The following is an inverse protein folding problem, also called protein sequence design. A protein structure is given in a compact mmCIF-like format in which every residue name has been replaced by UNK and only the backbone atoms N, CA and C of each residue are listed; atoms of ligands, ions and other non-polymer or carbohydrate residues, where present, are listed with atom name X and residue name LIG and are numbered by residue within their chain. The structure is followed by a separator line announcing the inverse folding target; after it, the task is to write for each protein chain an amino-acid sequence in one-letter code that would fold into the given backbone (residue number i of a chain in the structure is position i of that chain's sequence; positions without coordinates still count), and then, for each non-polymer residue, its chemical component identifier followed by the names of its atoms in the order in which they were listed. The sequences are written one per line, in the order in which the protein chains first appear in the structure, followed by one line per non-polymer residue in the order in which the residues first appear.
data_IF_111789924418
#
_entry.id   IF_111789924418
#
_cell.length_a   1.000
_cell.length_b   1.000
_cell.length_c   1.000
_cell.angle_alpha   90.00
_cell.angle_beta   90.00
_cell.angle_gamma   90.00
#
_symmetry.space_group_name_H-M   'P 1'
#
loop_
_entity.id
_entity.type
_entity.pdbx_description
1 polymer ?
#
# COMPACT_ATOMS: atom_id res chain seq x y z
N UNK A 1 -8.94 14.87 -1.44
CA UNK A 1 -7.88 13.72 -2.77
C UNK A 1 -7.11 14.28 -2.97
N UNK A 2 -6.55 15.43 -4.63
CA UNK A 2 -5.36 15.75 -4.74
C UNK A 2 -4.48 16.15 -3.90
N UNK A 3 -5.04 16.77 -2.81
CA UNK A 3 -3.82 17.42 -1.88
C UNK A 3 -3.10 16.19 -1.21
N UNK A 4 -4.32 15.25 -0.92
CA UNK A 4 -3.34 13.89 0.15
C UNK A 4 -2.81 13.09 -0.92
N UNK A 5 -3.07 13.09 -1.78
CA UNK A 5 -2.39 11.97 -2.97
C UNK A 5 -1.22 13.04 -3.09
N UNK A 6 -0.82 14.13 -3.42
CA UNK A 6 0.42 15.15 -3.69
C UNK A 6 1.05 15.02 -2.46
N UNK A 7 0.43 14.91 -1.29
CA UNK A 7 1.76 14.65 -0.03
C UNK A 7 2.07 13.47 -0.35
N UNK A 8 1.49 12.45 -0.60
CA UNK A 8 1.28 10.79 -0.53
C UNK A 8 2.58 10.97 -1.66
N UNK A 9 2.31 11.45 -2.83
CA UNK A 9 3.46 10.93 -4.15
C UNK A 9 4.14 12.25 -4.12
N UNK A 10 3.79 13.70 -4.34
CA UNK A 10 4.54 14.71 -4.02
C UNK A 10 5.83 15.19 -3.12
N UNK A 11 5.59 14.53 -2.08
CA UNK A 11 6.69 14.96 -0.75
C UNK A 11 8.19 13.63 -1.35
N UNK A 12 7.45 12.87 -2.28
CA UNK A 12 8.29 11.25 -1.86
C UNK A 12 8.93 10.78 -3.29
N UNK A 13 8.84 11.87 -4.01
CA UNK A 13 9.18 11.65 -5.64
C UNK A 13 10.65 11.14 -5.54
N UNK A 14 10.96 10.29 -5.50
CA UNK A 14 12.81 9.79 -5.62
C UNK A 14 12.78 8.20 -4.31
N UNK A 15 12.47 8.96 -3.25
CA UNK A 15 12.44 7.77 -1.97
C UNK A 15 11.82 6.79 -1.51
N UNK A 16 10.74 6.76 -1.87
CA UNK A 16 9.55 6.11 -1.55
C UNK A 16 9.25 4.77 -2.71
N UNK A 17 10.05 3.52 -2.49
CA UNK A 17 9.39 3.21 -3.81
C UNK A 17 8.96 1.12 -3.37
N UNK A 18 7.98 1.07 -4.39
CA UNK A 18 7.07 -0.06 -3.82
C UNK A 18 8.17 -1.20 -3.29
N UNK A 19 8.96 -1.97 -4.07
CA UNK A 19 10.09 -2.69 -3.46
C UNK A 19 11.62 -1.74 -3.11
N UNK A 20 12.14 -1.80 -2.03
CA UNK A 20 13.40 -1.56 -1.26
C UNK A 20 14.03 -2.28 -0.60
N UNK A 21 15.62 -2.42 -0.12
CA UNK A 21 16.03 -2.98 0.72
C UNK A 21 15.68 -2.03 2.16
N UNK A 22 14.40 -2.58 2.92
CA UNK A 22 13.73 -2.06 4.48
C UNK A 22 14.79 -1.84 5.17
N UNK A 23 15.89 -2.48 5.38
CA UNK A 23 16.85 -1.68 6.43
C UNK A 23 17.28 -0.51 6.12
N UNK A 24 17.40 -0.19 4.94
CA UNK A 24 17.92 1.15 4.53
C UNK A 24 16.88 2.38 3.72
N UNK A 25 15.47 1.97 3.62
CA UNK A 25 14.34 3.11 3.41
C UNK A 25 14.69 4.33 4.00
N UNK A 26 15.73 5.54 3.08
CA UNK A 26 15.08 6.88 3.04
C UNK A 26 13.93 7.38 3.42
N UNK A 27 12.80 6.74 3.13
CA UNK A 27 11.34 7.21 2.57
C UNK A 27 10.60 7.67 4.54
N UNK A 28 10.53 8.62 4.55
CA UNK A 28 10.20 9.61 5.58
C UNK A 28 8.24 8.97 6.07
N UNK A 29 8.10 8.60 4.99
CA UNK A 29 6.81 7.75 5.12
C UNK A 29 7.04 6.46 6.20
N UNK A 30 7.71 5.60 5.29
CA UNK A 30 7.76 4.51 6.03
C UNK A 30 8.56 4.32 7.58
N UNK A 31 8.04 3.42 8.62
CA UNK A 31 8.12 3.17 10.01
C UNK A 31 9.47 3.00 9.75
N UNK A 32 10.22 3.63 10.14
CA UNK A 32 12.38 3.46 10.03
C UNK A 32 12.43 2.39 11.65
N UNK A 33 11.79 2.86 12.94
CA UNK A 33 12.21 2.59 13.94
C UNK A 33 11.83 0.81 14.30
N UNK A 34 11.88 0.11 13.10
CA UNK A 34 10.89 -1.14 13.74
C UNK A 34 12.48 -2.46 13.65
N UNK A 35 12.23 -3.58 14.66
CA UNK A 35 13.56 -4.24 14.10
C UNK A 35 13.79 -5.00 13.29
N UNK A 36 15.39 -5.34 12.69
CA UNK A 36 15.61 -5.74 11.68
C UNK A 36 14.71 -7.44 11.54
N UNK A 37 14.50 -7.75 12.46
CA UNK A 37 13.46 -9.16 12.33
C UNK A 37 12.47 -9.14 11.69
N UNK A 38 11.80 -7.96 11.64
CA UNK A 38 10.50 -7.71 11.32
C UNK A 38 10.16 -7.77 9.73
N UNK A 39 11.74 -7.32 8.96
CA UNK A 39 11.61 -7.38 7.73
C UNK A 39 12.22 -8.81 7.10
N UNK A 40 12.56 -9.14 8.00
CA UNK A 40 13.00 -11.28 7.67
C UNK A 40 11.43 -12.23 7.65
N UNK A 41 10.80 -11.43 8.45
CA UNK A 41 9.59 -12.68 8.56
C UNK A 41 8.65 -12.79 7.20
N UNK A 42 8.02 -13.82 6.86
CA UNK A 42 7.17 -14.12 6.26
C UNK A 42 5.77 -14.06 5.98
N UNK A 43 5.27 -12.62 6.51
CA UNK A 43 3.88 -12.16 7.13
C UNK A 43 2.68 -13.26 6.08
N UNK A 44 2.14 -13.39 6.64
CA UNK A 44 0.62 -14.59 6.50
C UNK A 44 -0.55 -13.66 6.21
N UNK A 45 -0.32 -12.63 7.43
CA UNK A 45 -1.66 -11.66 8.05
C UNK A 45 -0.93 -10.22 8.41
N UNK A 46 -1.25 -9.20 8.70
CA UNK A 46 -1.14 -8.36 9.07
C UNK A 46 -2.13 -7.44 9.44
N UNK A 47 -2.28 -6.95 10.96
CA UNK A 47 -3.19 -5.75 11.08
C UNK A 47 -2.67 -4.70 11.23
N UNK A 48 -3.40 -3.59 11.14
CA UNK A 48 -2.85 -2.45 10.89
C UNK A 48 -4.32 -1.54 11.55
N UNK A 49 -3.82 -1.70 13.25
CA UNK A 49 -4.84 -0.47 13.93
C UNK A 49 -3.72 0.55 14.59
N UNK A 50 -4.65 1.60 14.30
CA UNK A 50 -3.87 2.71 14.78
C UNK A 50 -4.03 3.01 17.17
N UNK A 51 -3.19 3.67 17.25
CA UNK A 51 -3.13 4.45 18.56
C UNK A 51 -4.28 4.65 18.70
N UNK A 52 -5.16 4.74 19.82
CA UNK A 52 -6.38 5.09 20.50
C UNK A 52 -6.68 6.61 20.11
N UNK A 53 -7.84 6.75 19.49
CA UNK A 53 -8.10 8.43 19.10
C UNK A 53 -8.72 8.54 17.53
N UNK A 54 -10.21 9.00 17.93
CA UNK A 54 -10.69 8.82 16.71
C UNK A 54 -11.49 10.30 16.29
N UNK A 55 -10.35 11.28 16.02
CA UNK A 55 -10.66 12.42 15.57
C UNK A 55 -9.57 12.88 14.71
N UNK A 56 -10.04 13.97 14.14
CA UNK A 56 -9.39 14.86 12.76
C UNK A 56 -7.95 15.27 13.01
N UNK A 57 -7.82 15.64 14.15
CA UNK A 57 -6.34 15.60 14.59
C UNK A 57 -5.03 14.32 15.06
N UNK A 58 -5.65 13.58 14.95
CA UNK A 58 -4.93 12.21 15.34
C UNK A 58 -3.98 12.16 14.44
N UNK A 59 -3.33 11.30 14.40
CA UNK A 59 -1.56 11.01 13.64
C UNK A 59 -2.91 9.63 13.46
N UNK A 60 -2.98 9.42 11.79
CA UNK A 60 -3.43 8.57 10.93
C UNK A 60 -2.65 7.17 10.81
N UNK A 61 -2.99 6.12 10.41
CA UNK A 61 -2.11 4.97 9.73
C UNK A 61 -1.31 4.89 8.86
N UNK A 62 -1.21 6.25 8.31
CA UNK A 62 -0.46 6.57 6.64
C UNK A 62 1.21 5.30 6.87
N UNK A 63 1.68 5.89 7.65
CA UNK A 63 2.91 5.20 7.63
C UNK A 63 3.25 3.54 7.89
N UNK A 64 2.38 3.06 8.40
CA UNK A 64 1.51 1.31 8.89
C UNK A 64 1.06 0.37 7.92
N UNK A 65 0.17 1.52 7.19
CA UNK A 65 -0.21 1.13 5.51
C UNK A 65 0.71 0.70 4.80
N UNK A 66 1.86 2.26 4.40
CA UNK A 66 2.90 1.90 3.42
C UNK A 66 4.52 0.84 3.67
N UNK A 67 4.24 1.08 4.76
CA UNK A 67 5.51 -0.13 5.55
C UNK A 67 4.42 -1.42 5.44
N UNK A 68 3.44 -1.56 5.70
CA UNK A 68 2.76 -3.00 5.32
C UNK A 68 2.53 -3.37 4.01
N UNK A 69 2.45 -2.03 3.26
CA UNK A 69 3.07 -2.75 1.53
C UNK A 69 3.94 -3.06 1.05
N UNK A 70 4.93 -2.40 1.84
CA UNK A 70 6.22 -2.62 1.25
C UNK A 70 6.76 -3.82 2.16
N UNK A 71 6.08 -4.89 3.30
CA UNK A 71 6.46 -5.98 4.15
C UNK A 71 5.55 -7.00 2.69
N UNK A 72 4.51 -7.03 2.40
CA UNK A 72 3.89 -7.50 2.12
C UNK A 72 4.34 -7.69 0.44
N UNK A 73 4.70 -7.10 0.31
CA UNK A 73 5.36 -7.64 -1.26
C UNK A 73 6.95 -7.69 -1.55
N UNK A 74 7.66 -7.57 -0.05
CA UNK A 74 9.17 -7.35 -0.44
C UNK A 74 9.78 -9.12 0.13
N UNK A 75 8.66 -10.02 0.63
CA UNK A 75 8.73 -10.99 1.72
C UNK A 75 9.52 -11.78 0.68
N UNK A 76 10.79 -13.14 1.02
CA UNK A 76 11.30 -13.90 0.49
C UNK A 76 10.82 -15.02 0.54
N UNK A 77 9.88 -15.61 1.39
CA UNK A 77 9.69 -16.88 1.79
C UNK A 77 7.82 -17.19 1.95
N UNK A 78 7.63 -18.02 2.18
CA UNK A 78 6.42 -18.29 2.72
C UNK A 78 5.06 -18.16 2.10
N UNK A 79 4.07 -18.18 2.35
CA UNK A 79 2.45 -17.79 0.95
C UNK A 79 3.13 -16.84 0.47
N UNK A 80 2.54 -17.20 -0.73
CA UNK A 80 2.19 -16.17 -1.95
C UNK A 80 1.95 -14.61 -1.66
N UNK A 81 0.68 -14.90 -1.15
CA UNK A 81 -0.25 -13.70 -0.40
C UNK A 81 0.11 -13.74 0.31
N UNK A 82 -0.17 -12.28 1.47
CA UNK A 82 -0.29 -11.65 2.68
C UNK A 82 -1.43 -11.15 2.96
N UNK A 83 -2.62 -11.62 4.03
CA UNK A 83 -3.98 -10.50 3.45
C UNK A 83 -3.09 -9.60 5.06
N UNK A 84 -3.64 -8.16 4.45
CA UNK A 84 -3.71 -6.76 5.21
C UNK A 84 -5.11 -6.48 5.91
N UNK A 85 -5.42 -6.15 7.18
CA UNK A 85 -6.65 -5.59 7.39
C UNK A 85 -6.14 -4.28 7.94
N UNK A 86 -7.17 -3.45 7.64
CA UNK A 86 -6.76 -1.90 7.46
C UNK A 86 -8.14 -1.01 8.64
N UNK A 87 -7.71 -1.06 10.03
CA UNK A 87 -8.62 -0.55 10.94
C UNK A 87 -9.43 0.93 10.38
N UNK A 88 -10.29 1.37 10.91
CA UNK A 88 -10.85 2.73 10.39
C UNK A 88 -10.57 3.27 8.93
N UNK A 89 -11.40 1.80 7.99
CA UNK A 89 -11.22 2.23 6.53
C UNK A 89 -12.49 2.98 6.29
N UNK A 90 -13.55 3.46 7.30
CA UNK A 90 -14.23 4.74 6.68
C UNK A 90 -13.59 6.17 6.51
N UNK A 91 -11.87 6.55 7.19
CA UNK A 91 -11.48 7.86 7.17
C UNK A 91 -11.09 8.19 5.89
N UNK A 92 -11.60 8.91 5.32
CA UNK A 92 -10.37 9.52 3.92
C UNK A 92 -9.22 9.12 3.41
N UNK A 93 -8.50 9.53 4.66
CA UNK A 93 -6.63 9.44 4.69
C UNK A 93 -6.87 7.66 4.38
N UNK A 94 -7.24 7.26 5.70
CA UNK A 94 -6.48 5.55 5.51
C UNK A 94 -6.87 5.05 4.21
N UNK A 95 -8.18 5.23 3.44
CA UNK A 95 -9.19 4.91 2.66
C UNK A 95 -8.24 5.39 1.35
N UNK A 96 -7.63 6.65 1.03
CA UNK A 96 -6.46 6.98 0.05
C UNK A 96 -5.01 6.41 -0.36
N UNK A 97 -4.52 6.59 1.15
CA UNK A 97 -3.37 5.69 1.24
C UNK A 97 -3.43 4.00 0.89
N UNK A 98 -4.40 3.27 1.69
CA UNK A 98 -4.73 1.73 1.17
C UNK A 98 -4.98 1.68 -0.35
N UNK A 99 -5.91 2.75 -0.72
CA UNK A 99 -6.07 2.50 -2.30
C UNK A 99 -4.51 2.64 -2.95
N UNK A 100 -3.65 3.33 -2.88
CA UNK A 100 -2.75 3.32 -3.28
C UNK A 100 -1.42 3.06 -3.38
N UNK A 101 -1.01 2.02 -1.89
CA UNK A 101 -0.07 1.20 -1.13
C UNK A 101 -0.37 -0.10 -1.54
N UNK A 102 -1.55 -0.67 -0.97
CA UNK A 102 -2.11 -1.83 -0.78
C UNK A 102 -2.99 -1.95 -1.85
N UNK A 103 -3.26 -1.13 -3.01
CA UNK A 103 -4.24 -0.86 -4.19
C UNK A 103 -5.74 -1.90 -4.15
N UNK A 104 -6.17 -0.53 -4.14
CA UNK A 104 -7.78 -0.96 -4.58
C UNK A 104 -8.27 -1.83 -5.28
N UNK A 105 -7.39 -2.55 -6.36
CA UNK A 105 -7.49 -3.76 -7.12
C UNK A 105 -7.41 -5.27 -6.02
N UNK A 106 -6.70 -4.86 -5.04
CA UNK A 106 -6.37 -5.92 -3.92
C UNK A 106 -7.22 -6.07 -3.28
N UNK A 107 -8.57 -4.79 -2.65
CA UNK A 107 -9.54 -5.09 -1.84
C UNK A 107 -10.81 -6.32 -1.99
N UNK A 108 -10.75 -6.79 -0.88
CA UNK A 108 -11.44 -7.91 -1.08
C UNK A 108 -13.41 -7.79 -0.45
N UNK A 109 -12.80 -7.02 0.64
CA UNK A 109 -14.47 -6.79 1.45
C UNK A 109 -14.04 -5.18 2.69
N UNK A 110 -15.06 -4.69 2.30
CA UNK A 110 -14.73 -3.82 3.79
C UNK A 110 -16.30 -4.40 4.94
N UNK A 111 -15.93 -5.25 5.87
CA UNK A 111 -16.48 -5.26 7.01
C UNK A 111 -16.68 -4.14 8.26
N UNK A 112 -17.73 -3.67 8.09
CA UNK A 112 -17.99 -2.01 9.10
C UNK A 112 -16.93 -0.86 8.55
N UNK A 113 -15.73 -1.40 9.44
CA UNK A 113 -14.63 0.18 9.39
C UNK A 113 -13.41 -0.85 9.02
N UNK A 114 -13.65 -2.07 8.82
CA UNK A 114 -12.25 -2.61 8.81
C UNK A 114 -12.26 -3.20 6.89
N UNK A 115 -11.32 -3.34 6.41
CA UNK A 115 -11.17 -3.23 5.19
C UNK A 115 -10.48 -4.35 4.72
N UNK A 116 -10.16 -5.09 4.09
CA UNK A 116 -9.48 -6.70 4.18
C UNK A 116 -8.94 -6.65 2.55
N UNK A 117 -7.35 -6.68 2.45
CA UNK A 117 -7.06 -6.44 1.27
C UNK A 117 -6.11 -7.91 1.29
N UNK A 118 -6.04 -8.16 -0.17
CA UNK A 118 -4.88 -9.76 -0.40
C UNK A 118 -3.98 -9.47 -1.49
N UNK A 119 -1.90 -8.98 -0.94
CA UNK A 119 -1.54 -8.41 -0.99
C UNK A 119 -0.30 -9.75 -1.81
N UNK A 120 0.00 -10.13 -2.77
CA UNK A 120 0.79 -10.50 -3.52
C UNK A 120 2.16 -10.18 -3.27
N UNK A 121 3.00 -11.07 -3.03
CA UNK A 121 4.94 -10.69 -2.87
C UNK A 121 5.43 -10.14 -4.36
N UNK A 122 5.49 -9.67 -4.54
CA UNK A 122 6.44 -9.46 -6.18
C UNK A 122 7.58 -10.05 -6.30
N UNK A 123 7.61 -10.86 -7.40
CA UNK A 123 8.97 -12.20 -7.65
C UNK A 123 9.07 -11.31 -8.92
N UNK A 124 9.08 -9.93 -9.66
CA UNK A 124 9.60 -9.52 -10.72
C UNK A 124 10.29 -8.06 -10.66
N UNK A 125 11.80 -8.09 -10.61
CA UNK A 125 12.31 -7.20 -10.41
C UNK A 125 11.31 -5.52 -10.77
N UNK A 126 11.34 -6.34 -12.71
CA UNK A 126 10.72 -4.83 -13.27
C UNK A 126 9.57 -4.01 -12.92
N UNK A 127 8.64 -5.05 -11.63
CA UNK A 127 6.98 -4.39 -11.38
C UNK A 127 7.47 -3.59 -9.90
N UNK A 128 8.41 -3.14 -9.23
CA UNK A 128 8.99 -2.42 -8.22
C UNK A 128 9.25 -1.11 -7.88
N UNK A 129 8.42 -0.43 -9.27
CA UNK A 129 8.54 0.90 -8.99
C UNK A 129 7.28 1.53 -9.01
N UNK A 130 5.88 0.79 -9.04
CA UNK A 130 5.19 0.98 -8.77
C UNK A 130 4.14 0.17 -7.66
N UNK A 131 3.67 0.33 -6.60
CA UNK A 131 2.53 -0.26 -6.05
C UNK A 131 1.33 -0.83 -6.73
N UNK A 132 0.82 -0.13 -7.40
CA UNK A 132 -0.17 -0.84 -8.39
C UNK A 132 -0.24 -0.70 -9.81
N UNK A 133 -0.09 -1.67 -10.23
CA UNK A 133 -0.35 -2.14 -11.57
C UNK A 133 -1.27 -1.49 -12.25
N UNK A 134 -1.28 -0.78 -13.14
CA UNK A 134 -2.43 -0.10 -14.02
C UNK A 134 -2.90 -1.64 -14.70
N UNK A 135 -3.53 -2.40 -14.08
CA UNK A 135 -3.85 -3.47 -14.70
C UNK A 135 -5.02 -2.68 -16.17
N UNK A 136 -4.51 -2.80 -17.47
CA UNK A 136 -5.15 -2.31 -18.25
C UNK A 136 -6.55 -3.34 -18.41
N UNK A 137 -7.22 -2.77 -17.92
CA UNK A 137 -8.91 -3.04 -17.66
C UNK A 137 -8.92 -3.66 -19.50
N UNK A 138 -9.20 -4.92 -19.62
CA UNK A 138 -9.75 -5.54 -20.51
C UNK A 138 -10.70 -5.17 -20.46
N UNK A 139 -11.08 -4.55 -22.22
CA UNK A 139 -12.00 -4.03 -22.42
C UNK A 139 -12.99 -2.61 -21.98
N UNK A 140 -12.16 -1.91 -22.47
CA UNK A 140 -12.46 -0.30 -22.97
C UNK A 140 -11.85 0.09 -24.59
N UNK A 141 -12.97 -0.81 -25.65
CA UNK A 141 -12.92 -0.35 -26.67
C UNK A 141 -12.91 0.84 -27.31
N UNK A 142 -12.47 1.82 -27.12
CA UNK A 142 -13.00 2.96 -27.94
C UNK A 142 -11.78 3.26 -29.33
N UNK A 143 -12.41 2.37 -30.17
CA UNK A 143 -11.88 2.94 -31.68
C UNK A 143 -11.63 4.33 -32.25
N UNK A 144 -10.42 4.40 -32.38
CA UNK A 144 -9.68 5.20 -33.04
C UNK A 144 -10.69 5.52 -34.70
N UNK A 145 -11.33 6.30 -35.14
CA UNK A 145 -11.67 6.15 -36.20
C UNK A 145 -11.02 7.71 -36.58
N UNK A 146 -10.06 7.47 -36.87
CA UNK A 146 -9.41 8.38 -37.87
C UNK A 146 -10.53 8.79 -38.87
N UNK A 147 -10.94 10.61 -39.01
CA UNK A 147 -11.72 10.66 -40.15
C UNK A 147 -10.32 12.24 -40.14
N UNK A 148 -9.55 12.23 -41.70
CA UNK A 148 -9.60 13.34 -42.28
C UNK A 148 -9.78 14.98 -42.24
#
# INVERSE_FOLDING_TARGET
MKRLLMSARGEFCGECRSVQNLLFLECKLALNSLSNHVYELSWDAILIDGPGGYHEAAMGRMSAIFTTALLARSKKGGAVETHVFVHDFDREVERVYSDEFLCRDNLVEVVRKLGHFVVERVSDERLTNEFCRIVASANSSLSLTSMA
#
